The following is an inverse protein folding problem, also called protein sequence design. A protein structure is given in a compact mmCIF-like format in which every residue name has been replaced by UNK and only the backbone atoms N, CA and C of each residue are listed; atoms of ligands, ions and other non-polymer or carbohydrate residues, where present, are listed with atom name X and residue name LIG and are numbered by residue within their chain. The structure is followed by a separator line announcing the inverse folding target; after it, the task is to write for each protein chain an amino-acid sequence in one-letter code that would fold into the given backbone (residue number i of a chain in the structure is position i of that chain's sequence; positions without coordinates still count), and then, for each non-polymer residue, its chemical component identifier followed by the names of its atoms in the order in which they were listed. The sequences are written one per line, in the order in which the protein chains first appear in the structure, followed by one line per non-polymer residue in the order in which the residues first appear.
data_IF_174615440650
#
_entry.id   IF_174615440650
#
_cell.length_a   1.000
_cell.length_b   1.000
_cell.length_c   1.000
_cell.angle_alpha   90.00
_cell.angle_beta   90.00
_cell.angle_gamma   90.00
#
_symmetry.space_group_name_H-M   'P 1'
#
loop_
_entity.id
_entity.type
_entity.pdbx_description
1 polymer ?
#
# COMPACT_ATOMS: atom_id res chain seq x y z
N UNK A 1 16.05 1.51 23.96
CA UNK A 1 15.11 0.85 23.30
C UNK A 1 15.54 0.02 22.06
N UNK A 2 16.00 -0.83 21.69
CA UNK A 2 16.22 -1.34 20.34
C UNK A 2 15.52 -0.45 18.82
N UNK A 3 16.34 -0.26 18.02
CA UNK A 3 16.00 0.53 16.94
C UNK A 3 15.74 -0.53 15.68
N UNK A 4 14.59 -0.58 15.63
CA UNK A 4 13.40 -0.96 14.56
C UNK A 4 13.82 -0.69 12.92
N UNK A 5 14.27 -1.52 12.01
CA UNK A 5 14.14 -1.14 10.70
C UNK A 5 13.02 -1.09 10.35
N UNK A 6 12.36 -0.19 9.42
CA UNK A 6 10.87 0.23 9.25
C UNK A 6 11.23 -0.04 7.54
N UNK A 7 10.57 -0.21 6.79
CA UNK A 7 10.52 0.02 5.51
C UNK A 7 8.71 0.50 5.16
N UNK A 8 8.89 0.99 4.09
CA UNK A 8 7.61 2.02 2.94
C UNK A 8 7.36 1.73 2.10
N UNK A 9 6.29 0.77 1.85
CA UNK A 9 6.30 -0.02 0.55
C UNK A 9 5.16 1.03 -0.17
N UNK A 10 5.29 1.74 -1.59
CA UNK A 10 3.95 2.23 -1.94
C UNK A 10 3.66 1.80 -3.42
N UNK A 11 2.26 1.70 -3.35
CA UNK A 11 1.85 1.32 -4.55
C UNK A 11 0.68 1.91 -5.09
N UNK A 12 0.98 2.30 -6.34
CA UNK A 12 0.08 2.91 -6.96
C UNK A 12 -1.21 2.00 -7.84
N UNK A 13 -2.38 2.37 -7.50
CA UNK A 13 -3.27 0.99 -8.07
C UNK A 13 -4.71 2.08 -8.02
N UNK A 14 -5.37 1.57 -8.99
CA UNK A 14 -6.63 1.75 -8.89
C UNK A 14 -8.08 1.57 -8.06
N UNK A 15 -8.78 2.69 -7.50
CA UNK A 15 -9.32 2.94 -6.66
C UNK A 15 -9.97 1.48 -6.61
N UNK A 16 -10.33 1.16 -7.80
CA UNK A 16 -11.60 -0.02 -7.31
C UNK A 16 -10.52 -1.50 -6.94
N UNK A 17 -9.84 -1.58 -7.04
CA UNK A 17 -8.88 -2.59 -6.04
C UNK A 17 -8.02 -2.35 -4.99
N UNK A 18 -8.38 -1.14 -4.64
CA UNK A 18 -7.37 -0.95 -3.71
C UNK A 18 -8.31 -1.44 -2.25
N UNK A 19 -9.28 -1.83 -1.97
CA UNK A 19 -9.58 -2.58 -0.50
C UNK A 19 -9.01 -3.83 -0.97
N UNK A 20 -9.28 -4.70 -1.93
CA UNK A 20 -8.74 -6.03 -1.82
C UNK A 20 -7.11 -5.90 -1.58
N UNK A 21 -5.93 -4.75 -2.43
CA UNK A 21 -5.02 -4.70 -1.77
C UNK A 21 -4.83 -4.64 -0.59
N UNK A 22 -5.25 -3.86 0.07
CA UNK A 22 -5.27 -3.67 1.15
C UNK A 22 -5.64 -4.74 2.40
N UNK A 23 -6.90 -5.45 1.65
CA UNK A 23 -6.88 -6.63 2.77
C UNK A 23 -5.90 -7.57 2.71
N UNK A 24 -5.25 -8.00 0.95
CA UNK A 24 -4.64 -8.80 1.38
C UNK A 24 -2.91 -8.51 2.07
N UNK A 25 -2.97 -7.56 1.93
CA UNK A 25 -1.72 -6.88 2.66
C UNK A 25 -1.78 -7.32 4.38
N UNK A 26 -3.12 -6.91 4.66
CA UNK A 26 -3.23 -6.61 6.37
C UNK A 26 -3.31 -8.54 6.58
N UNK A 27 -3.66 -9.25 5.48
CA UNK A 27 -4.10 -10.69 5.98
C UNK A 27 -2.97 -11.86 6.29
N UNK A 28 -1.39 -10.83 5.45
CA UNK A 28 -0.31 -11.62 5.45
C UNK A 28 0.17 -10.63 6.53
N UNK A 29 0.45 -9.95 6.71
CA UNK A 29 1.34 -8.38 7.33
C UNK A 29 0.90 -7.90 8.24
N UNK A 30 -0.79 -7.96 8.40
CA UNK A 30 -1.21 -6.84 9.72
C UNK A 30 -1.02 -7.26 11.20
N UNK A 31 -1.65 -6.67 11.92
CA UNK A 31 -1.47 -6.92 13.16
C UNK A 31 -1.70 -8.37 13.89
N UNK A 32 -0.96 -8.44 14.65
CA UNK A 32 -0.80 -9.88 14.84
C UNK A 32 0.52 -10.90 14.00
N UNK A 33 0.96 -10.28 13.31
CA UNK A 33 1.94 -10.89 12.13
C UNK A 33 3.32 -10.16 12.39
N UNK A 34 4.54 -10.86 12.38
CA UNK A 34 5.20 -10.38 13.12
C UNK A 34 5.57 -9.06 12.21
N UNK A 35 5.46 -8.77 11.18
CA UNK A 35 5.62 -7.91 10.69
C UNK A 35 4.66 -6.18 11.20
N UNK A 36 3.21 -6.81 11.41
CA UNK A 36 2.59 -5.77 12.13
C UNK A 36 2.43 -4.57 11.18
N UNK A 37 1.94 -4.45 10.12
CA UNK A 37 2.28 -3.38 9.35
C UNK A 37 0.97 -2.29 9.41
N UNK A 38 0.77 -1.06 9.06
CA UNK A 38 0.48 -0.48 8.89
C UNK A 38 0.23 -0.25 7.29
N UNK A 39 -1.58 0.09 6.77
CA UNK A 39 -1.98 -0.04 5.60
C UNK A 39 -2.82 1.30 5.65
N UNK A 40 -2.28 2.35 4.33
CA UNK A 40 -3.09 3.50 4.47
C UNK A 40 -3.10 3.94 3.13
N UNK A 41 -4.06 4.30 2.62
CA UNK A 41 -4.20 4.97 1.02
C UNK A 41 -4.60 6.37 1.34
N UNK A 42 -3.67 7.18 0.43
CA UNK A 42 -4.16 8.90 -0.21
C UNK A 42 -4.72 8.57 -1.71
N UNK A 43 -5.24 9.81 -2.02
CA UNK A 43 -5.78 9.22 -3.04
C UNK A 43 -4.49 10.18 -4.20
N UNK A 44 -4.13 9.75 -5.06
CA UNK A 44 -3.55 10.57 -6.07
C UNK A 44 -3.72 11.30 -7.39
N UNK A 45 -4.01 12.31 -6.85
CA UNK A 45 -4.60 13.44 -8.16
C UNK A 45 -3.98 12.92 -9.63
N UNK A 46 -2.70 12.77 -9.71
CA UNK A 46 -2.18 12.82 -11.04
C UNK A 46 -0.56 11.82 -11.06
N UNK A 47 -0.98 10.47 -12.00
CA UNK A 47 0.11 10.08 -12.14
C UNK A 47 1.11 9.76 -13.74
N UNK A 48 2.20 9.71 -14.13
CA UNK A 48 2.11 9.47 -14.77
C UNK A 48 3.63 8.76 -14.94
N UNK A 49 4.47 7.45 -16.22
CA UNK A 49 5.24 7.16 -16.32
C UNK A 49 4.74 5.74 -16.15
N UNK A 50 5.51 4.57 -15.95
CA UNK A 50 5.69 3.14 -16.09
C UNK A 50 4.77 2.42 -17.27
N UNK A 51 4.27 3.48 -18.11
CA UNK A 51 3.62 2.87 -19.17
C UNK A 51 2.34 2.84 -18.75
N UNK A 52 1.79 3.24 -17.40
CA UNK A 52 0.58 3.56 -16.77
C UNK A 52 -0.14 4.59 -17.25
N UNK A 53 -1.11 4.63 -18.01
CA UNK A 53 -1.66 6.20 -17.90
C UNK A 53 -3.12 5.38 -17.71
N UNK A 54 -3.62 6.98 -16.63
CA UNK A 54 -4.98 6.56 -15.78
C UNK A 54 -6.08 7.65 -16.72
N UNK A 55 -6.82 7.18 -17.63
CA UNK A 55 -7.67 7.73 -18.24
C UNK A 55 -9.41 7.95 -17.78
N UNK A 56 -9.50 9.21 -17.51
CA UNK A 56 -10.60 9.27 -17.11
C UNK A 56 -12.20 8.89 -17.51
#
# INVERSE_FOLDING_TARGET
SIADEKEIVMIVASAEIKSEIMRSILEKAGPGSDAGALVFSLPVSEAAGFGFIEEE
#
